data_IF_216918791712
#
_entry.id   IF_216918791712
#
_cell.length_a   1.000
_cell.length_b   1.000
_cell.length_c   1.000
_cell.angle_alpha   90.00
_cell.angle_beta   90.00
_cell.angle_gamma   90.00
#
_symmetry.space_group_name_H-M   'P 1'
#
loop_
_entity.id
_entity.type
_entity.pdbx_description
1 polymer ?
#
# COMPACT_ATOMS: atom_id res chain seq x y z
N UNK A 1 -24.83 -17.75 -0.38
CA UNK A 1 -24.35 -18.12 -1.80
C UNK A 1 -23.44 -17.38 -2.27
N UNK A 2 -22.19 -18.03 -2.65
CA UNK A 2 -21.13 -17.08 -3.16
C UNK A 2 -21.32 -16.82 -4.68
N UNK A 3 -21.26 -15.81 -5.02
CA UNK A 3 -21.49 -15.41 -6.20
C UNK A 3 -20.17 -15.38 -7.45
N UNK A 4 -20.55 -16.28 -8.12
CA UNK A 4 -19.93 -17.19 -9.06
C UNK A 4 -20.11 -16.77 -10.28
N UNK A 5 -19.28 -16.71 -11.29
CA UNK A 5 -19.43 -16.07 -12.76
C UNK A 5 -20.32 -16.73 -13.34
N UNK A 6 -21.26 -16.71 -14.37
CA UNK A 6 -22.56 -16.91 -14.79
C UNK A 6 -21.80 -18.42 -16.11
N UNK A 7 -20.64 -18.34 -16.34
CA UNK A 7 -20.36 -19.40 -17.20
C UNK A 7 -19.27 -20.32 -16.45
N UNK A 8 -19.10 -20.60 -15.19
CA UNK A 8 -18.53 -21.05 -14.31
C UNK A 8 -18.62 -22.69 -14.92
N UNK A 9 -17.85 -23.43 -14.77
CA UNK A 9 -17.99 -24.93 -15.17
C UNK A 9 -18.36 -25.61 -13.79
N UNK A 10 -19.62 -26.57 -14.44
CA UNK A 10 -20.19 -27.36 -13.00
C UNK A 10 -19.54 -28.19 -11.92
N UNK A 11 -18.50 -28.94 -12.62
CA UNK A 11 -18.00 -29.72 -11.41
C UNK A 11 -16.58 -28.82 -10.85
N UNK A 12 -16.18 -27.78 -11.45
CA UNK A 12 -15.62 -26.63 -10.45
C UNK A 12 -16.78 -25.97 -9.79
N UNK A 13 -17.51 -25.43 -9.96
CA UNK A 13 -18.45 -24.65 -8.83
C UNK A 13 -19.08 -25.44 -7.61
N UNK A 14 -19.11 -26.96 -8.01
CA UNK A 14 -19.68 -27.72 -7.55
C UNK A 14 -18.98 -28.54 -6.26
N UNK A 15 -17.25 -28.74 -6.49
CA UNK A 15 -15.86 -28.90 -6.09
C UNK A 15 -15.89 -27.44 -5.26
N UNK A 16 -15.83 -26.18 -5.03
CA UNK A 16 -15.68 -25.03 -4.71
C UNK A 16 -16.93 -24.83 -3.81
N UNK A 17 -17.69 -24.99 -4.16
CA UNK A 17 -19.02 -24.72 -2.85
C UNK A 17 -18.59 -25.49 -1.60
N UNK A 18 -18.34 -27.42 -2.03
CA UNK A 18 -18.21 -28.31 -1.53
C UNK A 18 -16.66 -27.56 -0.62
N UNK A 19 -16.14 -27.64 -0.41
CA UNK A 19 -14.37 -26.59 -0.17
C UNK A 19 -15.27 -25.84 0.35
N UNK A 20 -15.40 -24.51 0.33
CA UNK A 20 -16.24 -23.79 1.08
C UNK A 20 -17.27 -23.67 2.48
N UNK A 21 -18.41 -24.92 2.19
CA UNK A 21 -18.97 -25.42 3.34
C UNK A 21 -18.26 -25.79 4.48
N UNK A 22 -17.17 -26.70 4.11
CA UNK A 22 -16.43 -27.62 5.02
C UNK A 22 -15.50 -27.20 5.60
N UNK A 23 -14.51 -25.89 4.93
CA UNK A 23 -13.56 -25.22 5.11
C UNK A 23 -13.98 -24.10 6.04
N UNK A 24 -14.74 -23.26 5.89
CA UNK A 24 -15.06 -21.77 7.08
C UNK A 24 -16.53 -21.69 6.39
N UNK A 25 -16.86 -20.97 7.85
CA UNK A 25 -17.83 -20.44 7.95
C UNK A 25 -18.15 -19.42 6.71
N UNK A 26 -19.52 -18.76 6.73
CA UNK A 26 -20.20 -18.33 5.72
C UNK A 26 -19.43 -16.46 6.16
N UNK A 27 -19.40 -15.58 5.20
CA UNK A 27 -19.15 -14.58 5.49
C UNK A 27 -19.77 -13.57 6.54
N UNK A 28 -19.49 -12.55 7.52
CA UNK A 28 -20.11 -12.08 8.28
C UNK A 28 -21.56 -11.58 8.03
N UNK A 29 -22.53 -11.76 8.37
CA UNK A 29 -24.19 -11.73 8.15
C UNK A 29 -24.11 -9.44 8.02
N UNK A 30 -23.52 -8.82 8.33
CA UNK A 30 -23.28 -7.41 8.71
C UNK A 30 -22.36 -6.75 8.06
N UNK A 31 -21.43 -7.54 7.08
CA UNK A 31 -20.47 -7.27 6.03
C UNK A 31 -21.34 -7.27 4.52
N UNK A 32 -22.05 -8.88 4.68
CA UNK A 32 -23.09 -9.26 3.64
C UNK A 32 -24.19 -8.11 3.27
N UNK A 33 -24.76 -7.41 4.36
CA UNK A 33 -25.43 -5.98 4.47
C UNK A 33 -25.13 -4.90 3.96
N UNK A 34 -23.81 -4.67 4.30
CA UNK A 34 -23.21 -3.50 3.91
C UNK A 34 -23.03 -3.84 2.12
N UNK A 35 -22.44 -5.03 1.84
CA UNK A 35 -22.17 -5.17 0.41
C UNK A 35 -23.12 -5.04 -0.46
N UNK A 36 -24.46 -5.59 0.18
CA UNK A 36 -25.37 -5.65 -0.72
C UNK A 36 -25.94 -3.58 -0.48
N UNK A 37 -25.94 -3.23 0.54
CA UNK A 37 -26.17 -1.48 -0.08
C UNK A 37 -25.40 -0.77 -0.64
N UNK A 38 -23.84 -1.08 -0.65
CA UNK A 38 -22.97 -0.68 -1.82
C UNK A 38 -23.39 -0.88 -3.12
N UNK A 39 -23.52 -1.93 -3.16
CA UNK A 39 -23.99 -2.50 -4.80
C UNK A 39 -25.22 -2.20 -5.00
N UNK A 40 -26.17 -1.85 -4.22
CA UNK A 40 -27.80 -1.00 -4.84
C UNK A 40 -27.90 0.13 -4.92
N UNK A 41 -26.62 1.52 -4.32
CA UNK A 41 -26.14 2.30 -4.49
C UNK A 41 -24.97 2.40 -5.46
N UNK A 42 -25.16 1.95 -6.44
CA UNK A 42 -23.61 1.36 -7.71
C UNK A 42 -23.07 2.65 -7.70
N UNK A 43 -24.18 3.68 -8.14
CA UNK A 43 -23.48 4.81 -8.66
C UNK A 43 -22.98 5.95 -8.10
N UNK A 44 -24.04 6.06 -6.60
CA UNK A 44 -23.17 6.66 -5.41
C UNK A 44 -21.98 5.87 -5.00
N UNK A 45 -21.86 4.86 -4.72
CA UNK A 45 -20.43 3.70 -4.42
C UNK A 45 -19.26 3.90 -5.49
N UNK A 46 -19.65 4.41 -6.63
CA UNK A 46 -18.33 4.63 -7.93
C UNK A 46 -18.25 6.00 -7.84
N UNK A 47 -19.20 6.66 -7.40
CA UNK A 47 -18.47 8.38 -7.22
C UNK A 47 -17.97 8.41 -5.88
N UNK A 48 -18.04 7.58 -4.61
CA UNK A 48 -17.37 7.78 -3.86
C UNK A 48 -16.15 6.89 -3.93
N UNK A 49 -15.81 5.95 -4.82
CA UNK A 49 -14.72 5.53 -5.53
C UNK A 49 -13.59 6.64 -6.19
N UNK A 50 -14.28 7.20 -7.26
CA UNK A 50 -13.68 8.00 -8.03
C UNK A 50 -12.86 9.27 -7.01
N UNK A 51 -14.00 9.80 -5.77
CA UNK A 51 -13.16 10.82 -5.44
C UNK A 51 -11.85 9.80 -3.99
N UNK A 52 -11.66 8.85 -4.16
CA UNK A 52 -10.90 8.07 -3.17
C UNK A 52 -9.61 8.28 -4.07
N UNK A 53 -9.59 7.53 -5.48
CA UNK A 53 -8.45 7.82 -6.64
C UNK A 53 -7.99 8.67 -6.76
N UNK A 54 -8.90 9.60 -6.80
CA UNK A 54 -8.56 10.89 -6.87
C UNK A 54 -7.55 11.71 -5.93
N UNK A 55 -8.05 11.03 -4.70
CA UNK A 55 -7.30 11.40 -3.17
C UNK A 55 -5.90 10.51 -3.52
N UNK A 56 -6.04 9.28 -3.58
CA UNK A 56 -4.80 8.55 -3.65
C UNK A 56 -3.49 8.47 -4.51
N UNK A 57 -4.51 9.04 -6.38
CA UNK A 57 -3.16 9.29 -7.24
C UNK A 57 -2.44 11.03 -6.66
N UNK A 58 -3.14 11.75 -5.87
CA UNK A 58 -2.22 12.97 -5.74
C UNK A 58 -1.11 12.78 -4.80
N UNK A 59 -2.06 12.15 -3.17
CA UNK A 59 -0.74 11.71 -2.32
C UNK A 59 0.67 10.62 -2.83
N UNK A 60 -0.02 9.68 -3.61
CA UNK A 60 0.54 8.75 -3.93
C UNK A 60 1.82 9.23 -4.99
N UNK A 61 1.17 10.68 -6.03
CA UNK A 61 2.51 11.24 -6.84
C UNK A 61 3.55 12.13 -6.03
N UNK A 62 2.76 12.90 -5.38
CA UNK A 62 3.68 13.71 -3.74
C UNK A 62 4.82 12.21 -3.25
N UNK A 63 4.29 11.69 -3.01
CA UNK A 63 5.37 10.22 -2.00
C UNK A 63 6.08 9.79 -3.25
N UNK A 64 5.82 9.69 -4.56
CA UNK A 64 6.87 9.13 -5.16
C UNK A 64 7.70 10.17 -6.08
N UNK A 65 7.48 11.63 -5.98
CA UNK A 65 8.30 12.59 -6.40
C UNK A 65 9.43 12.68 -5.30
N UNK A 66 9.11 13.28 -3.82
CA UNK A 66 9.63 13.24 -2.72
C UNK A 66 10.55 11.61 -2.54
N UNK A 67 10.80 10.68 -2.97
CA UNK A 67 11.52 9.42 -2.64
C UNK A 67 12.57 9.79 -3.55
N UNK A 68 11.97 10.14 -4.93
CA UNK A 68 12.88 9.93 -6.12
C UNK A 68 14.02 11.28 -5.97
N UNK A 69 13.30 12.80 -5.36
CA UNK A 69 14.16 13.66 -5.23
C UNK A 69 15.85 13.37 -4.21
N UNK A 70 15.34 12.43 -3.67
CA UNK A 70 16.81 11.45 -2.67
C UNK A 70 17.08 10.02 -3.36
N UNK A 71 17.25 10.17 -4.56
CA UNK A 71 17.61 8.99 -5.07
C UNK A 71 17.27 7.80 -4.35
N UNK A 72 15.93 7.25 -3.87
CA UNK A 72 15.05 5.75 -3.87
C UNK A 72 14.66 5.57 -4.91
N UNK A 73 14.51 4.94 -5.92
CA UNK A 73 14.59 5.14 -7.10
C UNK A 73 12.84 4.39 -7.22
N UNK A 74 11.86 4.88 -7.27
CA UNK A 74 10.50 4.77 -7.00
C UNK A 74 9.89 5.25 -8.34
N UNK A 75 8.94 4.36 -8.75
CA UNK A 75 8.21 4.31 -9.80
C UNK A 75 6.26 4.87 -9.38
N UNK A 76 6.08 5.89 -10.52
CA UNK A 76 5.12 6.26 -10.12
C UNK A 76 3.82 5.82 -10.28
N UNK A 77 2.44 5.53 -8.95
CA UNK A 77 2.02 4.63 -8.90
C UNK A 77 0.38 5.02 -10.21
N UNK A 78 0.02 3.72 -10.74
CA UNK A 78 -0.49 4.22 -11.76
C UNK A 78 -2.09 3.31 -11.17
N UNK A 79 -2.07 2.96 -9.49
CA UNK A 79 -2.79 2.23 -9.23
C UNK A 79 -2.90 1.33 -7.45
N UNK A 80 -3.56 0.98 -6.92
CA UNK A 80 -3.52 1.05 -5.09
C UNK A 80 -3.01 1.78 -4.60
N UNK A 81 -2.43 1.49 -3.78
CA UNK A 81 -1.62 2.98 -2.41
C UNK A 81 -0.46 2.14 -1.81
N UNK A 82 0.06 1.63 -2.45
CA UNK A 82 1.69 1.27 -2.49
C UNK A 82 2.55 1.65 -3.41
N UNK A 83 3.88 1.68 -3.46
CA UNK A 83 5.23 1.98 -3.37
C UNK A 83 5.75 1.47 -3.43
N UNK A 84 6.49 0.61 -4.60
CA UNK A 84 8.27 -0.03 -4.19
C UNK A 84 8.87 0.69 -4.40
N UNK A 85 10.01 0.92 -3.22
CA UNK A 85 10.75 1.87 -3.25
C UNK A 85 11.97 1.01 -3.55
N UNK A 86 13.40 1.40 -3.77
CA UNK A 86 14.45 0.68 -4.21
C UNK A 86 15.68 1.50 -3.64
N UNK A 87 16.54 1.60 -2.87
CA UNK A 87 17.13 1.86 -2.15
C UNK A 87 18.44 1.19 -2.44
N UNK A 88 18.20 0.55 -3.67
CA UNK A 88 19.77 0.24 -4.27
C UNK A 88 21.06 0.71 -4.74
N UNK A 89 20.84 2.19 -4.83
CA UNK A 89 21.67 3.80 -5.20
C UNK A 89 22.29 3.89 -3.83
N UNK A 90 21.89 3.68 -2.46
CA UNK A 90 22.45 3.22 -1.14
C UNK A 90 23.56 1.77 -0.74
N UNK A 91 23.80 0.87 -1.49
CA UNK A 91 23.67 -0.20 -1.23
C UNK A 91 25.09 -0.54 -0.50
N UNK A 92 25.97 0.30 -1.33
CA UNK A 92 27.24 0.35 -0.71
C UNK A 92 27.44 0.99 1.09
N UNK A 93 26.93 1.95 1.14
CA UNK A 93 26.64 2.77 2.26
C UNK A 93 25.91 1.74 3.48
N UNK A 94 24.85 1.51 3.07
CA UNK A 94 24.45 0.29 4.25
C UNK A 94 24.73 -0.73 4.59
N UNK A 95 25.34 -1.72 3.27
CA UNK A 95 26.41 -2.37 3.61
C UNK A 95 27.90 -2.22 4.69
N UNK A 96 27.81 -0.62 4.30
CA UNK A 96 29.02 -0.40 5.05
C UNK A 96 28.75 0.05 6.94
N UNK A 97 27.24 0.02 7.10
CA UNK A 97 26.28 0.03 8.16
C UNK A 97 26.08 -1.10 8.72
N UNK A 98 26.65 -2.54 7.91
CA UNK A 98 26.08 -3.54 8.41
C UNK A 98 24.37 -4.22 7.72
N UNK A 99 23.71 -3.07 7.25
CA UNK A 99 22.83 -3.22 6.39
C UNK A 99 22.83 -3.94 4.97
N UNK A 100 22.53 -5.68 5.03
CA UNK A 100 22.47 -6.50 3.95
C UNK A 100 21.53 -7.11 3.42
N UNK A 101 20.46 -6.91 4.34
CA UNK A 101 19.27 -7.20 3.92
C UNK A 101 18.18 -6.27 3.83
N UNK A 102 17.05 -6.38 3.24
CA UNK A 102 15.52 -5.02 3.32
C UNK A 102 14.61 -5.58 4.22
N UNK A 103 14.89 -6.38 4.90
CA UNK A 103 14.60 -6.85 6.90
C UNK A 103 15.42 -5.71 7.14
N UNK A 104 16.44 -6.22 7.24
CA UNK A 104 16.91 -5.21 8.46
C UNK A 104 17.08 -3.47 7.91
N UNK A 105 16.94 -3.54 6.63
CA UNK A 105 16.92 -1.98 6.10
C UNK A 105 15.49 -1.28 7.04
N UNK A 106 14.50 -1.90 6.65
CA UNK A 106 13.25 -2.10 7.75
C UNK A 106 13.04 -1.78 8.92
N UNK A 107 13.88 -2.75 9.32
CA UNK A 107 14.16 -2.59 10.83
C UNK A 107 15.25 -1.29 11.54
N UNK A 108 15.61 -1.59 9.88
CA UNK A 108 16.96 0.15 11.05
C UNK A 108 16.02 1.16 10.85
N UNK A 109 15.14 1.76 9.52
CA UNK A 109 14.46 2.62 9.73
C UNK A 109 13.66 3.01 10.62
N UNK A 110 12.75 1.68 10.79
CA UNK A 110 11.91 1.45 11.84
C UNK A 110 12.25 1.83 13.09
N UNK A 111 13.71 1.89 13.98
CA UNK A 111 14.20 2.22 15.05
C UNK A 111 14.73 3.50 15.05
N UNK A 112 15.13 4.13 14.02
CA UNK A 112 15.98 5.17 13.74
C UNK A 112 14.93 6.28 14.05
N UNK A 113 13.32 6.20 13.01
CA UNK A 113 13.01 7.38 12.76
C UNK A 113 11.07 6.73 12.98
N UNK A 114 11.06 5.68 13.85
CA UNK A 114 9.68 5.17 13.81
C UNK A 114 8.64 4.88 12.39
N UNK A 115 8.61 5.17 11.29
CA UNK A 115 8.72 4.67 9.93
C UNK A 115 8.41 2.99 9.89
N UNK A 116 7.44 2.70 9.94
CA UNK A 116 7.32 1.12 9.65
C UNK A 116 6.97 0.73 8.24
N UNK A 117 7.69 -0.26 7.62
CA UNK A 117 8.05 -0.27 6.13
C UNK A 117 7.76 -1.62 5.99
N UNK A 118 7.74 -2.48 4.72
CA UNK A 118 7.24 -3.80 5.19
C UNK A 118 8.28 -4.16 3.44
N UNK A 119 9.42 -5.28 3.71
CA UNK A 119 10.91 -5.44 3.19
C UNK A 119 10.29 -6.29 1.58
N UNK A 120 11.66 -5.93 0.75
CA UNK A 120 10.81 -6.79 -0.54
C UNK A 120 10.76 -8.39 -0.69
N UNK A 121 11.67 -8.58 0.64
CA UNK A 121 11.72 -10.29 0.62
C UNK A 121 10.16 -10.49 1.05
N UNK A 122 9.57 -10.27 1.14
CA UNK A 122 8.12 -10.56 1.95
C UNK A 122 7.31 -11.09 0.71
N UNK A 123 7.49 -10.70 -0.58
CA UNK A 123 6.86 -10.33 -2.13
C UNK A 123 8.02 -11.32 -2.77
N UNK A 124 8.85 -11.86 -2.34
CA UNK A 124 9.38 -13.03 -3.21
C UNK A 124 10.51 -12.64 -3.75
N UNK A 125 11.01 -11.69 -3.70
CA UNK A 125 12.67 -11.19 -3.72
C UNK A 125 13.73 -11.40 -3.36
N UNK A 126 14.69 -11.36 -3.55
CA UNK A 126 16.45 -12.18 -2.95
C UNK A 126 16.16 -10.88 -1.33
N UNK A 127 16.93 -11.79 -0.72
CA UNK A 127 16.66 -10.95 0.80
C UNK A 127 17.74 -9.75 0.85
N UNK A 128 18.81 -9.87 -0.46
CA UNK A 128 19.84 -8.62 -0.78
C UNK A 128 19.29 -7.59 -1.34
N UNK A 129 18.12 -7.86 -2.01
CA UNK A 129 17.42 -6.28 -3.17
C UNK A 129 16.76 -5.33 -2.01
N UNK A 130 17.51 -4.28 -2.18
CA UNK A 130 17.03 -3.15 -0.71
C UNK A 130 15.82 -2.86 -1.27
N UNK A 131 14.99 -3.15 -1.54
CA UNK A 131 13.57 -2.49 -1.73
C UNK A 131 12.88 -2.52 -0.69
N UNK A 132 11.62 -1.71 -0.42
CA UNK A 132 10.72 -1.98 0.18
C UNK A 132 9.47 -1.63 -0.37
N UNK A 133 8.14 -1.77 0.33
CA UNK A 133 7.39 -1.58 0.09
C UNK A 133 6.49 -0.78 1.18
N UNK A 134 5.82 0.52 0.58
CA UNK A 134 5.30 1.80 1.42
C UNK A 134 3.90 1.72 1.19
N UNK A 135 3.26 2.38 2.48
CA UNK A 135 1.98 2.29 2.45
C UNK A 135 1.35 3.97 2.49
N UNK A 136 0.93 4.82 1.52
CA UNK A 136 0.59 5.85 1.71
C UNK A 136 -0.56 6.67 2.11
N UNK A 137 -1.28 5.90 3.51
CA UNK A 137 -2.78 5.91 3.38
C UNK A 137 -2.86 5.96 5.04
N UNK A 138 -1.65 6.56 5.10
CA UNK A 138 -2.07 7.35 6.90
C UNK A 138 -2.60 8.83 6.98
N UNK A 139 -3.95 8.76 6.53
CA UNK A 139 -4.69 9.97 6.91
C UNK A 139 -6.43 9.77 6.96
N UNK A 140 -6.67 11.13 7.31
CA UNK A 140 -8.75 10.58 7.67
C UNK A 140 -9.07 11.13 6.71
N UNK A 141 -10.28 10.84 6.35
CA UNK A 141 -11.16 10.52 4.99
C UNK A 141 -11.54 12.04 4.89
N UNK A 142 -11.06 12.50 3.29
CA UNK A 142 -10.87 13.88 3.12
C UNK A 142 -12.04 13.95 1.73
N UNK A 143 -13.22 12.97 1.20
CA UNK A 143 -13.61 12.97 -0.27
C UNK A 143 -14.45 14.48 0.17
N UNK A 144 -15.17 14.60 1.08
CA UNK A 144 -15.59 16.16 1.05
C UNK A 144 -15.08 17.05 0.36
N UNK A 145 -13.34 17.54 0.90
CA UNK A 145 -12.86 18.26 0.77
C UNK A 145 -12.50 18.78 -1.42
N UNK A 146 -13.05 19.83 -1.42
CA UNK A 146 -13.07 20.26 -2.81
C UNK A 146 -11.39 20.28 -3.19
N UNK A 147 -10.40 20.70 -2.44
CA UNK A 147 -9.35 21.46 -2.60
C UNK A 147 -8.44 20.89 -1.30
N UNK A 148 -7.38 19.68 -1.42
CA UNK A 148 -7.04 19.06 -0.81
C UNK A 148 -5.53 20.09 -0.42
N UNK A 149 -5.09 19.93 1.38
CA UNK A 149 -4.29 20.70 1.59
C UNK A 149 -3.27 19.72 2.21
N UNK A 150 -2.30 19.79 1.63
CA UNK A 150 -1.44 18.28 2.08
C UNK A 150 -0.47 18.75 3.23
N UNK A 151 -0.26 20.00 4.08
CA UNK A 151 -0.04 19.63 5.34
C UNK A 151 -1.34 19.75 6.26
N UNK A 152 -2.35 19.73 6.02
CA UNK A 152 -3.62 19.87 6.88
C UNK A 152 -3.90 18.17 6.89
N UNK A 153 -4.22 17.47 5.46
CA UNK A 153 -5.27 16.14 5.10
C UNK A 153 -4.05 15.13 5.22
N UNK A 154 -2.97 15.13 5.14
CA UNK A 154 -2.32 14.33 5.20
C UNK A 154 -0.72 14.31 5.87
N UNK A 155 -1.01 14.58 7.41
CA UNK A 155 0.06 15.20 7.71
C UNK A 155 1.32 13.63 8.36
N UNK A 156 0.45 13.05 8.33
CA UNK A 156 1.36 11.79 8.51
C UNK A 156 2.39 11.18 7.94
N UNK A 157 1.43 11.15 7.04
CA UNK A 157 2.31 10.84 5.52
C UNK A 157 3.33 11.39 5.18
N UNK A 158 3.27 12.92 5.31
CA UNK A 158 4.52 14.07 4.64
C UNK A 158 5.67 14.01 6.08
N UNK A 159 4.88 13.60 7.06
CA UNK A 159 5.81 13.14 8.14
C UNK A 159 7.44 12.35 7.94
N UNK A 160 5.89 10.69 7.35
CA UNK A 160 6.94 9.72 7.07
C UNK A 160 7.66 9.95 6.08
N UNK A 161 7.47 10.33 5.10
CA UNK A 161 7.90 10.93 3.56
C UNK A 161 9.38 11.87 4.19
N UNK A 162 9.16 12.66 4.92
CA UNK A 162 10.35 13.43 5.64
C UNK A 162 11.31 12.84 6.55
N UNK A 163 10.98 12.43 7.43
CA UNK A 163 11.77 11.53 8.21
C UNK A 163 12.31 10.21 7.05
N UNK A 164 11.93 9.52 6.63
CA UNK A 164 13.03 8.53 5.16
C UNK A 164 13.70 9.48 4.34
N UNK A 165 13.60 10.53 4.09
CA UNK A 165 14.00 11.49 3.36
C UNK A 165 15.52 12.06 4.08
N UNK A 166 14.91 12.58 5.40
CA UNK A 166 16.37 12.97 5.95
C UNK A 166 17.29 11.99 6.74
N UNK A 167 16.57 10.27 7.01
CA UNK A 167 17.12 9.02 7.11
C UNK A 167 18.33 8.74 5.80
N UNK A 168 18.32 8.93 4.68
CA UNK A 168 18.51 8.60 3.74
C UNK A 168 19.98 9.95 3.65
N UNK A 169 19.92 11.59 3.81
CA UNK A 169 20.67 12.27 3.61
C UNK A 169 21.70 11.99 4.46
N UNK A 170 21.70 11.20 5.63
CA UNK A 170 22.80 10.98 6.53
C UNK A 170 23.61 9.59 6.04
N UNK A 171 23.27 8.87 4.67
CA UNK A 171 24.27 8.49 4.21
C UNK A 171 25.44 8.80 3.32
N UNK A 172 24.59 9.80 2.88
CA UNK A 172 25.47 10.79 1.96
C UNK A 172 26.76 11.56 2.65
#
# INVERSE_FOLDING_TARGET
VAMLYSNIEKEFRDALIGIGSETYSCAPTPVQIAARAAYRNYNGAMEYVSSQVNILKQIGDYCYENLNEVNIRTHAPEGAFYLFSDFSLYKQQLVNMGITTSVQLCNVILMDTGVALLPASAFGFQKEYMAVRLAYVDFDDCINKKNLNFEKDFPRVLEGIKLIKSWVSKLL
#
